data_IF_959208823025
#
_entry.id   IF_959208823025
#
_cell.length_a   1.000
_cell.length_b   1.000
_cell.length_c   1.000
_cell.angle_alpha   90.00
_cell.angle_beta   90.00
_cell.angle_gamma   90.00
#
_symmetry.space_group_name_H-M   'P 1'
#
loop_
_entity.id
_entity.type
_entity.pdbx_description
1 polymer ?
#
# COMPACT_ATOMS: atom_id res chain seq x y z
N UNK A 1 -1.43 -15.51 -11.96
CA UNK A 1 -0.68 -14.37 -12.37
C UNK A 1 0.93 -15.18 -12.78
N UNK A 2 2.04 -14.64 -13.29
CA UNK A 2 3.45 -15.01 -13.41
C UNK A 2 3.94 -13.60 -12.78
N UNK A 3 4.72 -13.77 -11.99
CA UNK A 3 5.93 -12.72 -11.28
C UNK A 3 7.20 -13.67 -11.10
N UNK A 4 7.93 -14.73 -11.88
CA UNK A 4 9.06 -15.42 -11.64
C UNK A 4 9.71 -14.53 -12.05
N UNK A 5 11.24 -13.93 -11.90
CA UNK A 5 12.16 -13.46 -12.33
C UNK A 5 11.92 -11.99 -11.91
N UNK A 6 10.63 -11.73 -11.08
CA UNK A 6 10.16 -10.18 -10.78
C UNK A 6 10.81 -10.11 -9.11
N UNK A 7 11.23 -8.68 -8.86
CA UNK A 7 11.40 -7.99 -7.12
C UNK A 7 10.64 -7.28 -6.79
N UNK A 8 9.40 -7.56 -5.80
CA UNK A 8 8.51 -6.69 -5.34
C UNK A 8 9.15 -6.19 -4.18
N UNK A 9 8.67 -4.82 -3.60
CA UNK A 9 9.54 -3.97 -2.63
C UNK A 9 7.99 -3.58 -2.23
N UNK A 10 7.86 -4.29 -1.23
CA UNK A 10 6.27 -4.10 -0.52
C UNK A 10 6.63 -3.35 1.17
N UNK A 11 6.22 -1.73 1.11
CA UNK A 11 6.19 -1.07 2.42
C UNK A 11 5.05 -1.56 3.52
N UNK A 12 5.93 -1.54 4.84
CA UNK A 12 4.80 -1.77 6.09
C UNK A 12 4.40 -3.44 6.00
N UNK A 13 5.12 -4.28 5.15
CA UNK A 13 4.78 -5.79 5.00
C UNK A 13 4.89 -6.81 6.11
N UNK A 14 5.17 -6.30 7.16
CA UNK A 14 5.47 -7.27 8.18
C UNK A 14 3.65 -7.50 8.97
N UNK A 15 2.98 -7.29 8.21
CA UNK A 15 1.15 -7.40 8.85
C UNK A 15 0.38 -6.87 8.08
N UNK A 16 -0.84 -7.46 7.81
CA UNK A 16 -2.25 -6.39 7.50
C UNK A 16 -2.26 -6.89 5.65
N UNK A 17 -2.69 -5.85 5.30
CA UNK A 17 -2.55 -5.83 3.70
C UNK A 17 -1.09 -6.12 3.24
N UNK A 18 -0.12 -5.40 3.67
CA UNK A 18 0.75 -5.27 3.69
C UNK A 18 1.75 -6.71 3.62
N UNK A 19 1.20 -7.50 3.95
CA UNK A 19 1.66 -8.90 4.13
C UNK A 19 0.99 -10.16 3.39
N UNK A 20 -0.17 -9.46 3.48
CA UNK A 20 -0.90 -10.14 2.11
C UNK A 20 -0.75 -10.30 0.90
N UNK A 21 -0.13 -8.59 0.43
CA UNK A 21 0.50 -8.53 -0.74
C UNK A 21 1.54 -9.45 -0.80
N UNK A 22 2.68 -9.21 -0.10
CA UNK A 22 3.68 -9.87 -0.23
C UNK A 22 3.57 -11.85 0.25
N UNK A 23 2.84 -12.20 0.69
CA UNK A 23 2.74 -13.56 0.39
C UNK A 23 1.65 -13.58 -1.49
N UNK A 24 1.10 -13.12 -1.48
CA UNK A 24 0.61 -13.45 -3.06
C UNK A 24 1.30 -12.93 -4.09
N UNK A 25 2.31 -12.18 -3.74
CA UNK A 25 3.24 -12.42 -5.14
C UNK A 25 4.64 -12.96 -4.92
N UNK A 26 4.77 -13.78 -3.61
CA UNK A 26 5.31 -14.77 -3.60
C UNK A 26 5.03 -16.53 -4.05
N UNK A 27 3.39 -16.38 -3.90
CA UNK A 27 3.20 -17.29 -4.19
C UNK A 27 2.77 -17.50 -5.90
N UNK A 28 2.87 -16.17 -6.52
CA UNK A 28 3.42 -16.22 -8.01
C UNK A 28 4.50 -16.08 -8.44
N UNK A 29 5.28 -16.36 -7.59
CA UNK A 29 6.48 -17.04 -8.01
C UNK A 29 7.79 -15.46 -8.10
N UNK A 30 7.28 -14.22 -7.24
CA UNK A 30 8.25 -13.03 -7.26
C UNK A 30 9.10 -13.15 -6.19
N UNK A 31 10.60 -12.71 -6.15
CA UNK A 31 10.95 -12.23 -5.03
C UNK A 31 10.67 -11.11 -4.27
N UNK A 32 10.66 -11.66 -2.77
CA UNK A 32 9.93 -10.08 -2.26
C UNK A 32 10.50 -9.15 -1.23
N UNK A 33 10.84 -7.99 -1.41
CA UNK A 33 11.09 -7.67 0.03
C UNK A 33 10.36 -6.85 0.76
N UNK A 34 10.62 -7.47 2.01
CA UNK A 34 9.81 -6.92 3.26
C UNK A 34 10.47 -6.17 3.84
N UNK A 35 9.15 -4.64 3.78
CA UNK A 35 10.13 -3.54 4.89
C UNK A 35 8.72 -3.60 5.92
N UNK A 36 9.72 -3.33 6.57
CA UNK A 36 9.39 -3.11 8.53
C UNK A 36 10.04 -1.69 9.40
N UNK A 37 9.42 -1.46 10.21
CA UNK A 37 9.96 -0.50 10.77
C UNK A 37 10.63 -0.96 12.38
N UNK A 38 9.48 -1.48 12.90
CA UNK A 38 10.52 -1.85 14.24
C UNK A 38 9.81 -3.77 14.58
N UNK A 39 9.15 -4.23 13.92
CA UNK A 39 8.27 -5.77 14.31
C UNK A 39 9.45 -6.56 13.41
N UNK A 40 10.60 -6.90 13.86
CA UNK A 40 10.86 -7.82 13.08
C UNK A 40 10.95 -9.13 13.17
N UNK A 41 9.89 -9.72 14.05
CA UNK A 41 9.57 -11.18 14.50
C UNK A 41 8.15 -11.32 13.20
N UNK A 42 7.42 -10.07 13.13
CA UNK A 42 6.42 -10.36 12.49
C UNK A 42 6.72 -10.39 10.62
N UNK A 43 7.85 -10.07 10.51
CA UNK A 43 8.28 -9.39 9.40
C UNK A 43 9.13 -10.89 8.99
N UNK A 44 9.79 -11.65 9.98
CA UNK A 44 10.36 -13.29 9.78
C UNK A 44 9.13 -14.37 9.66
N UNK A 45 8.27 -13.94 10.38
CA UNK A 45 6.73 -14.91 9.98
C UNK A 45 6.70 -14.95 8.64
N UNK A 46 6.26 -13.38 8.11
CA UNK A 46 6.02 -13.19 6.63
C UNK A 46 6.82 -14.29 5.52
N UNK A 47 8.36 -13.81 5.73
CA UNK A 47 9.36 -14.29 5.25
C UNK A 47 8.97 -16.08 5.29
N UNK A 48 9.02 -16.96 6.41
CA UNK A 48 8.25 -18.00 6.29
C UNK A 48 7.27 -18.37 5.62
N UNK A 49 6.15 -17.37 5.86
CA UNK A 49 4.70 -17.86 5.15
C UNK A 49 5.35 -17.80 3.45
N UNK A 50 6.35 -17.16 3.00
CA UNK A 50 6.38 -16.60 1.30
C UNK A 50 7.37 -17.76 1.16
N UNK A 51 8.46 -18.97 1.81
CA UNK A 51 8.77 -19.81 1.24
C UNK A 51 7.96 -20.70 1.29
N UNK A 52 6.85 -20.71 2.00
CA UNK A 52 5.95 -22.18 2.24
C UNK A 52 5.26 -21.92 0.70
N UNK A 53 5.13 -20.97 0.57
CA UNK A 53 4.28 -20.55 -0.79
C UNK A 53 5.21 -20.86 -2.28
N UNK A 54 6.42 -20.92 -2.17
CA UNK A 54 7.15 -21.15 -3.05
C UNK A 54 7.88 -19.92 -3.42
N UNK A 55 7.75 -19.05 -2.88
CA UNK A 55 8.61 -17.53 -3.48
C UNK A 55 9.53 -17.32 -2.65
N UNK A 56 10.64 -16.45 -2.86
CA UNK A 56 11.72 -15.86 -1.74
C UNK A 56 11.16 -14.58 -1.22
N UNK A 57 11.36 -14.68 0.40
CA UNK A 57 11.33 -13.27 1.03
C UNK A 57 12.56 -13.35 1.67
N UNK A 58 13.00 -11.72 1.80
CA UNK A 58 13.73 -10.61 2.59
C UNK A 58 13.56 -9.86 3.46
N UNK A 59 13.70 -9.37 4.81
CA UNK A 59 13.08 -8.49 5.47
C UNK A 59 14.29 -7.30 5.66
N UNK A 60 14.03 -6.25 5.69
CA UNK A 60 14.69 -4.90 5.91
C UNK A 60 13.72 -3.81 6.50
N UNK A 61 14.92 -3.76 7.30
CA UNK A 61 14.05 -2.87 8.62
C UNK A 61 14.57 -1.12 7.90
N UNK A 62 13.41 -0.99 7.77
CA UNK A 62 13.57 1.29 7.16
C UNK A 62 12.80 1.48 8.12
N UNK A 63 12.66 2.85 8.13
CA UNK A 63 11.44 4.12 8.46
C UNK A 63 11.51 4.78 7.35
N UNK A 64 10.37 4.52 6.73
CA UNK A 64 10.05 5.41 4.85
C UNK A 64 9.09 6.42 5.39
N UNK A 65 9.30 7.03 6.20
CA UNK A 65 8.71 8.59 6.58
C UNK A 65 10.48 9.24 6.49
N UNK A 66 11.52 8.18 6.97
CA UNK A 66 12.73 9.50 6.75
C UNK A 66 13.86 8.59 5.00
N UNK A 67 13.77 10.30 4.71
CA UNK A 67 14.26 9.98 3.06
C UNK A 67 15.84 9.00 3.00
N UNK A 68 16.68 9.08 3.96
CA UNK A 68 18.34 8.56 4.09
C UNK A 68 17.79 7.22 4.00
N UNK A 69 16.79 6.80 5.06
CA UNK A 69 16.34 5.25 5.61
C UNK A 69 16.16 4.50 3.99
N UNK A 70 15.11 5.40 3.28
CA UNK A 70 14.10 4.75 1.62
C UNK A 70 15.57 4.60 0.83
N UNK A 71 16.55 5.54 0.52
CA UNK A 71 17.93 5.37 -0.13
C UNK A 71 18.69 4.25 0.44
N UNK A 72 18.76 3.54 1.32
CA UNK A 72 19.53 2.93 1.88
C UNK A 72 18.20 1.23 1.50
N UNK A 73 17.42 1.07 1.84
CA UNK A 73 16.59 0.33 1.77
C UNK A 73 16.95 -0.10 0.50
N UNK A 74 16.30 1.27 -0.91
CA UNK A 74 16.48 0.72 -2.30
C UNK A 74 18.12 -0.32 -2.41
N UNK A 75 18.89 0.71 -1.93
CA UNK A 75 20.43 -0.03 -2.41
C UNK A 75 20.67 -1.10 -1.32
N UNK A 76 20.13 -1.79 -0.64
CA UNK A 76 20.02 -3.19 -0.16
C UNK A 76 18.99 -3.78 -1.02
N UNK A 77 17.93 -3.77 -1.20
CA UNK A 77 17.23 -4.26 -1.62
C UNK A 77 17.80 -4.60 -3.47
N UNK A 78 18.19 -3.61 -3.95
CA UNK A 78 19.05 -3.87 -5.16
C UNK A 78 20.44 -4.39 -5.11
N UNK A 79 20.88 -4.53 -3.83
CA UNK A 79 22.32 -5.50 -3.55
C UNK A 79 21.60 -7.01 -3.66
N UNK A 80 21.00 -7.31 -2.78
CA UNK A 80 20.10 -8.59 -2.30
C UNK A 80 19.76 -9.44 -3.56
N UNK A 81 18.89 -8.91 -4.64
CA UNK A 81 18.12 -8.85 -5.66
C UNK A 81 18.63 -8.84 -6.68
N UNK A 82 19.48 -7.81 -6.96
CA UNK A 82 20.16 -7.16 -8.33
C UNK A 82 18.72 -6.22 -9.05
N UNK A 83 17.77 -6.37 -8.72
CA UNK A 83 16.73 -5.15 -9.43
C UNK A 83 15.62 -4.89 -8.07
N UNK A 84 14.76 -4.33 -8.85
CA UNK A 84 13.52 -3.63 -8.35
C UNK A 84 12.41 -3.61 -9.73
N UNK A 85 11.58 -4.40 -9.43
CA UNK A 85 10.30 -4.46 -10.45
C UNK A 85 9.11 -3.81 -10.25
N UNK A 86 8.51 -3.67 -8.92
CA UNK A 86 7.27 -3.46 -8.38
C UNK A 86 7.78 -2.49 -7.28
N UNK A 87 7.11 -1.39 -6.55
CA UNK A 87 6.95 -1.01 -5.58
C UNK A 87 5.64 -0.94 -5.42
N UNK A 88 5.15 -1.45 -4.00
CA UNK A 88 3.80 -1.15 -3.31
C UNK A 88 3.97 -0.32 -2.16
N UNK A 89 3.78 0.82 -2.28
CA UNK A 89 3.67 2.00 -0.79
C UNK A 89 2.54 1.81 -0.19
N UNK A 90 2.42 0.63 0.63
CA UNK A 90 1.48 0.31 1.89
C UNK A 90 1.64 0.78 3.08
N UNK A 91 2.72 0.90 3.67
CA UNK A 91 3.34 1.74 4.85
C UNK A 91 2.35 3.30 5.02
N UNK A 92 1.96 3.60 6.50
CA UNK A 92 1.45 4.76 6.63
C UNK A 92 2.01 5.03 8.18
N UNK A 93 1.29 6.13 8.74
CA UNK A 93 1.67 6.01 10.26
C UNK A 93 0.39 5.41 10.38
N UNK A 94 0.18 4.59 11.92
CA UNK A 94 -0.85 4.16 13.05
C UNK A 94 -1.86 4.78 12.85
N UNK A 95 -3.43 4.51 12.24
CA UNK A 95 -4.74 4.91 12.58
C UNK A 95 -5.42 4.49 13.12
N UNK A 96 -5.98 4.94 13.84
CA UNK A 96 -7.26 3.73 14.66
C UNK A 96 -8.73 4.08 14.12
N UNK A 97 -9.14 3.20 13.44
CA UNK A 97 -10.75 3.19 12.64
C UNK A 97 -11.83 3.46 13.85
N UNK A 98 -11.69 4.15 14.79
CA UNK A 98 -12.91 4.36 15.65
C UNK A 98 -13.32 5.84 15.61
N UNK A 99 -14.19 5.57 14.99
CA UNK A 99 -15.54 6.74 14.86
C UNK A 99 -15.92 7.24 16.05
N UNK A 100 -16.13 6.74 17.26
CA UNK A 100 -16.28 7.03 18.89
C UNK A 100 -15.34 8.12 19.24
N UNK A 101 -13.93 7.53 19.27
CA UNK A 101 -12.60 8.63 19.31
C UNK A 101 -12.10 9.52 18.20
N UNK A 102 -12.92 9.67 17.31
CA UNK A 102 -12.06 10.71 16.32
C UNK A 102 -12.32 11.87 16.90
N UNK A 103 -11.47 12.89 16.62
CA UNK A 103 -11.21 14.04 16.84
C UNK A 103 -12.59 14.66 15.63
N UNK A 104 -13.46 15.80 15.99
CA UNK A 104 -13.90 16.97 15.29
C UNK A 104 -13.50 17.75 14.68
N UNK A 105 -13.75 18.20 13.24
CA UNK A 105 -12.78 19.25 12.81
C UNK A 105 -12.46 20.66 13.52
N UNK A 106 -12.95 21.01 14.68
CA UNK A 106 -12.49 22.09 15.17
C UNK A 106 -11.88 21.60 16.64
N UNK A 107 -11.51 20.78 17.01
CA UNK A 107 -11.11 19.99 17.74
C UNK A 107 -8.96 19.78 17.19
N UNK A 108 -9.04 19.41 15.76
CA UNK A 108 -7.96 19.16 15.12
C UNK A 108 -7.22 20.36 14.51
N UNK A 109 -5.85 19.93 15.39
CA UNK A 109 -4.82 20.86 14.70
C UNK A 109 -3.98 20.05 13.84
N UNK A 110 -3.34 21.30 13.01
CA UNK A 110 -2.88 20.96 11.91
C UNK A 110 -1.43 20.43 12.08
N UNK A 111 -0.83 19.74 13.15
CA UNK A 111 0.02 18.77 13.53
C UNK A 111 -0.92 17.37 13.06
N UNK A 112 -1.98 17.13 13.04
CA UNK A 112 -2.24 15.75 13.19
C UNK A 112 -2.68 15.39 11.53
N UNK A 113 -3.06 16.61 10.65
CA UNK A 113 -2.92 16.71 9.45
C UNK A 113 -1.66 16.22 8.72
N UNK A 114 -0.25 17.02 9.44
CA UNK A 114 0.86 16.71 9.38
C UNK A 114 1.54 15.28 9.25
N UNK A 115 1.31 15.23 10.40
CA UNK A 115 1.24 13.46 10.84
C UNK A 115 0.82 12.73 9.45
N UNK A 116 -0.09 12.24 9.32
CA UNK A 116 -1.19 11.92 8.30
C UNK A 116 0.02 11.89 6.69
N UNK A 117 -0.29 12.84 7.10
CA UNK A 117 0.57 13.86 5.43
C UNK A 117 2.04 12.86 5.42
N UNK A 118 2.83 12.95 6.46
CA UNK A 118 4.39 12.50 6.87
C UNK A 118 4.37 10.86 6.33
N UNK A 119 3.86 10.33 6.99
CA UNK A 119 2.90 8.96 7.62
C UNK A 119 2.44 8.22 5.48
N UNK A 120 1.85 9.20 5.05
CA UNK A 120 1.42 8.56 3.09
C UNK A 120 2.00 9.41 2.46
N UNK A 121 1.92 10.37 2.44
CA UNK A 121 2.57 11.30 0.97
C UNK A 121 4.17 11.58 1.40
N UNK A 122 5.11 11.78 2.05
CA UNK A 122 6.15 11.86 2.33
C UNK A 122 6.78 10.49 2.28
N UNK A 123 7.09 9.18 2.80
CA UNK A 123 7.19 8.29 3.15
C UNK A 123 7.03 7.59 1.47
N UNK A 124 5.76 7.52 0.86
CA UNK A 124 5.67 7.44 -0.56
C UNK A 124 6.67 8.40 -1.64
N UNK A 125 6.59 9.52 -1.42
CA UNK A 125 7.57 10.57 -2.15
C UNK A 125 9.10 9.89 -1.58
N UNK A 126 9.80 9.73 -0.61
CA UNK A 126 10.61 9.64 -0.89
C UNK A 126 11.44 7.99 -1.16
N UNK A 127 10.69 7.06 -1.11
CA UNK A 127 10.39 5.77 -1.50
C UNK A 127 10.70 5.64 -3.23
N UNK A 128 9.64 6.34 -3.56
CA UNK A 128 9.35 6.57 -4.88
C UNK A 128 10.83 7.58 -5.90
N UNK A 129 11.40 8.61 -4.92
CA UNK A 129 12.44 9.13 -5.02
C UNK A 129 13.72 8.13 -4.96
N UNK A 130 14.15 7.62 -4.34
CA UNK A 130 15.38 6.27 -4.05
C UNK A 130 14.73 5.37 -5.18
N UNK A 131 13.53 4.80 -5.81
CA UNK A 131 13.52 3.84 -6.67
C UNK A 131 14.08 4.41 -8.37
N UNK A 132 13.41 5.56 -8.45
CA UNK A 132 13.07 5.92 -9.53
C UNK A 132 14.41 5.77 -10.94
N UNK A 133 15.66 6.28 -9.92
CA UNK A 133 16.99 6.14 -11.34
C UNK A 133 16.91 4.61 -11.85
N UNK A 134 16.95 3.30 -10.72
CA UNK A 134 16.79 2.29 -11.16
C UNK A 134 15.76 1.94 -12.29
N UNK A 135 14.70 2.67 -12.07
CA UNK A 135 13.51 2.14 -12.98
C UNK A 135 13.61 2.75 -14.28
N UNK A 136 14.12 4.26 -14.42
CA UNK A 136 14.43 4.53 -15.09
C UNK A 136 15.58 4.15 -16.24
N UNK A 137 16.54 3.49 -15.75
CA UNK A 137 17.82 2.85 -16.42
C UNK A 137 16.96 1.55 -16.96
N UNK A 138 16.34 0.75 -16.29
CA UNK A 138 15.40 0.18 -17.09
C UNK A 138 14.21 0.15 -18.05
N UNK A 139 14.24 1.99 -18.10
CA UNK A 139 12.79 1.67 -19.06
C UNK A 139 11.49 0.91 -18.68
N UNK A 140 11.17 0.75 -17.57
CA UNK A 140 10.40 0.03 -16.85
C UNK A 140 9.78 -0.36 -15.28
N UNK A 141 8.90 -0.01 -14.91
CA UNK A 141 8.68 -0.14 -13.06
C UNK A 141 7.17 -0.21 -13.06
N UNK A 142 6.62 -0.78 -12.05
CA UNK A 142 5.28 -0.37 -11.84
C UNK A 142 5.15 0.20 -9.74
N UNK A 143 4.62 1.35 -9.87
CA UNK A 143 4.57 1.81 -8.44
C UNK A 143 2.78 1.58 -7.90
N UNK A 144 2.68 1.03 -7.16
CA UNK A 144 1.25 0.75 -6.20
C UNK A 144 1.38 1.80 -5.24
N UNK A 145 0.33 2.50 -4.97
CA UNK A 145 -0.16 3.14 -4.05
C UNK A 145 -1.06 2.96 -2.67
N UNK A 146 -1.32 2.28 -1.79
CA UNK A 146 -2.48 2.02 -0.79
C UNK A 146 -2.95 3.18 -0.58
N UNK A 147 -4.41 3.48 -1.14
CA UNK A 147 -5.33 5.17 -0.66
C UNK A 147 -6.42 4.41 0.18
N UNK A 148 -7.60 5.05 0.13
CA UNK A 148 -9.02 4.57 0.97
C UNK A 148 -9.90 4.72 -0.20
N UNK A 149 -11.05 4.25 0.12
CA UNK A 149 -12.62 4.67 -0.88
C UNK A 149 -12.80 5.47 -0.19
N UNK A 150 -12.63 6.16 1.02
CA UNK A 150 -13.30 7.38 1.96
C UNK A 150 -11.99 8.53 1.25
N UNK A 151 -12.07 8.18 0.43
CA UNK A 151 -11.40 10.11 -0.64
C UNK A 151 -12.38 9.88 -1.36
N UNK A 152 -13.51 9.36 -2.05
CA UNK A 152 -14.66 9.78 -3.02
C UNK A 152 -15.61 9.07 -1.95
N UNK A 153 -15.52 8.32 -0.79
CA UNK A 153 -16.93 8.48 0.05
C UNK A 153 -16.38 8.69 1.81
N UNK A 154 -16.63 9.60 2.10
CA UNK A 154 -16.16 10.01 3.60
C UNK A 154 -17.22 9.87 4.72
N UNK A 155 -17.72 8.10 4.64
CA UNK A 155 -19.20 7.97 5.19
C UNK A 155 -18.72 8.18 6.55
N UNK A 156 -17.48 8.35 6.94
CA UNK A 156 -16.94 8.73 8.62
C UNK A 156 -15.95 9.81 8.39
N UNK A 157 -16.36 10.91 8.35
CA UNK A 157 -15.17 12.23 8.31
C UNK A 157 -13.86 12.21 9.13
N UNK A 158 -13.04 11.13 8.88
CA UNK A 158 -11.59 11.15 9.55
C UNK A 158 -10.57 12.06 8.73
N UNK A 159 -10.34 13.32 8.95
CA UNK A 159 -10.23 14.42 8.37
C UNK A 159 -8.83 14.24 7.77
N UNK A 160 -8.00 13.75 8.82
CA UNK A 160 -6.31 14.04 8.66
C UNK A 160 -5.90 12.71 7.66
N UNK A 161 -6.51 11.51 7.79
CA UNK A 161 -6.55 10.62 7.10
C UNK A 161 -6.73 10.94 5.81
N UNK A 162 -7.99 10.87 5.59
CA UNK A 162 -8.82 11.05 4.21
C UNK A 162 -7.89 12.11 3.33
N UNK A 163 -7.39 13.03 3.98
CA UNK A 163 -6.88 14.45 3.43
C UNK A 163 -5.68 13.83 2.96
N UNK A 164 -4.93 12.95 3.58
CA UNK A 164 -3.71 12.49 3.21
C UNK A 164 -3.70 11.30 2.11
N UNK A 165 -4.71 10.81 2.48
CA UNK A 165 -4.92 10.03 0.98
C UNK A 165 -5.47 10.43 -0.11
N UNK A 166 -6.17 11.52 0.04
CA UNK A 166 -6.75 12.25 -1.30
C UNK A 166 -5.57 13.02 -1.80
N UNK A 167 -4.48 13.43 -0.92
CA UNK A 167 -2.98 14.24 -1.40
C UNK A 167 -2.05 12.97 -2.10
N UNK A 168 -2.03 12.07 -1.30
CA UNK A 168 -0.95 10.56 -1.97
C UNK A 168 -2.40 10.49 -3.38
N UNK A 169 -3.35 10.43 -3.53
CA UNK A 169 -4.33 10.17 -4.76
C UNK A 169 -3.49 10.81 -6.16
N UNK A 170 -3.52 12.60 -5.84
CA UNK A 170 -3.36 13.51 -6.78
C UNK A 170 -1.94 13.24 -7.41
N UNK A 171 -1.05 13.14 -5.92
CA UNK A 171 0.58 12.90 -6.29
C UNK A 171 0.77 11.66 -7.28
N UNK A 172 0.24 10.66 -7.14
CA UNK A 172 0.28 9.58 -8.01
C UNK A 172 -0.19 9.60 -9.40
N UNK A 173 -1.22 10.82 -9.36
CA UNK A 173 -1.20 10.78 -10.83
C UNK A 173 -0.60 11.95 -11.65
N UNK A 174 0.13 12.89 -11.11
CA UNK A 174 0.92 13.44 -11.56
C UNK A 174 2.36 12.56 -12.06
N UNK A 175 2.77 11.99 -11.26
CA UNK A 175 3.91 10.58 -10.92
C UNK A 175 3.44 9.72 -12.29
N UNK A 176 2.75 9.20 -12.63
CA UNK A 176 1.80 8.39 -13.79
C UNK A 176 2.19 9.03 -15.37
N UNK A 177 1.71 10.55 -15.18
CA UNK A 177 1.60 11.54 -16.09
C UNK A 177 3.47 11.59 -16.73
N UNK A 178 4.06 11.90 -15.49
CA UNK A 178 5.42 12.26 -15.88
C UNK A 178 6.06 10.94 -15.74
N UNK A 179 5.89 9.52 -15.59
CA UNK A 179 6.98 8.64 -15.40
C UNK A 179 6.34 7.46 -16.86
N UNK A 180 5.17 8.18 -17.16
CA UNK A 180 4.67 7.51 -18.51
C UNK A 180 5.95 6.98 -19.39
N UNK A 181 6.60 8.41 -20.44
CA UNK A 181 7.28 8.05 -21.15
C UNK A 181 8.96 7.42 -20.82
N UNK A 182 8.82 7.13 -19.63
CA UNK A 182 9.91 5.89 -19.10
C UNK A 182 9.49 4.25 -18.72
N UNK A 183 8.01 4.39 -19.59
CA UNK A 183 7.52 2.81 -19.07
C UNK A 183 7.53 2.22 -18.08
N UNK A 184 7.35 3.76 -17.15
CA UNK A 184 6.66 3.09 -15.73
C UNK A 184 5.94 3.72 -15.45
N UNK A 185 4.61 2.67 -14.81
CA UNK A 185 3.05 2.63 -14.53
C UNK A 185 3.18 2.93 -12.87
N UNK A 186 2.12 4.18 -12.84
CA UNK A 186 1.46 4.23 -11.32
C UNK A 186 0.64 4.14 -10.51
N UNK A 187 -0.61 3.34 -10.46
CA UNK A 187 -1.76 3.51 -9.86
C UNK A 187 -2.11 3.45 -8.12
N UNK A 188 -3.28 3.34 -8.22
CA UNK A 188 -4.04 3.31 -6.72
C UNK A 188 -4.98 2.30 -6.45
N UNK A 189 -4.58 1.77 -5.53
CA UNK A 189 -5.78 0.44 -4.77
C UNK A 189 -6.36 1.08 -3.78
N UNK A 190 -7.82 1.54 -3.68
CA UNK A 190 -8.55 2.52 -2.59
C UNK A 190 -9.17 1.15 -1.81
N UNK A 191 -8.70 0.43 -0.89
CA UNK A 191 -9.56 -0.32 0.12
C UNK A 191 -11.15 0.54 0.86
N UNK A 192 -12.14 0.02 1.29
CA UNK A 192 -13.04 0.07 1.87
C UNK A 192 -12.32 -0.60 3.31
N UNK A 193 -13.62 -0.55 4.41
CA UNK A 193 -12.81 -1.17 5.10
C UNK A 193 -12.19 -2.41 5.46
N UNK A 194 -11.29 -3.07 5.76
CA UNK A 194 -10.28 -4.25 6.04
C UNK A 194 -10.29 -4.91 6.99
N UNK A 195 -11.02 -5.99 7.24
CA UNK A 195 -10.80 -6.72 8.78
C UNK A 195 -10.14 -8.32 8.50
N UNK A 196 -9.39 -8.79 9.46
CA UNK A 196 -8.51 -7.88 10.35
C UNK A 196 -7.29 -7.52 10.22
N UNK A 197 -7.20 -5.76 10.81
CA UNK A 197 -5.95 -5.52 10.29
C UNK A 197 -5.59 -4.78 11.69
N UNK A 198 -4.16 -4.23 12.21
CA UNK A 198 -3.77 -3.67 13.08
C UNK A 198 -4.74 -2.12 13.16
N UNK A 199 -5.11 -1.73 12.50
CA UNK A 199 -5.90 -0.21 12.33
C UNK A 199 -7.33 -0.48 12.77
N UNK A 200 -8.05 -1.63 12.38
CA UNK A 200 -9.26 -2.45 12.00
C UNK A 200 -9.48 -3.09 12.94
N UNK A 201 -8.65 -3.41 14.35
CA UNK A 201 -8.77 -4.78 15.49
C UNK A 201 -9.53 -4.34 16.44
N UNK A 202 -9.95 -2.05 16.91
CA UNK A 202 -11.05 -2.41 17.57
C UNK A 202 -12.18 -1.59 16.48
N UNK A 203 -12.71 -2.01 15.70
CA UNK A 203 -13.81 -1.77 14.90
C UNK A 203 -14.84 -2.78 15.73
N UNK A 204 -15.75 -1.89 16.39
CA UNK A 204 -16.97 -2.45 16.98
C UNK A 204 -17.90 -2.73 16.13
N UNK A 205 -18.55 -4.17 16.13
CA UNK A 205 -19.49 -5.03 15.05
C UNK A 205 -20.89 -4.66 15.03
N UNK A 206 -21.19 -3.70 15.37
CA UNK A 206 -22.54 -2.38 15.35
C UNK A 206 -21.77 -1.31 13.80
N UNK A 207 -20.73 -1.06 13.76
CA UNK A 207 -20.10 -0.53 12.72
C UNK A 207 -19.76 -1.37 11.14
N UNK A 208 -19.03 -2.42 11.63
CA UNK A 208 -19.07 -3.93 10.96
C UNK A 208 -20.84 -4.26 10.37
N UNK A 209 -21.88 -3.97 10.82
CA UNK A 209 -22.81 -4.81 10.80
C UNK A 209 -23.30 -3.15 9.93
N UNK A 210 -23.06 -1.95 9.91
CA UNK A 210 -23.16 -1.11 9.41
C UNK A 210 -22.71 -1.48 7.60
N UNK A 211 -21.59 -1.29 7.71
CA UNK A 211 -21.09 -1.26 6.76
C UNK A 211 -21.67 -2.50 5.68
N UNK A 212 -21.46 -3.47 6.20
CA UNK A 212 -22.14 -4.55 5.56
C UNK A 212 -23.15 -4.58 4.92
N UNK A 213 -24.29 -4.17 5.71
CA UNK A 213 -25.46 -3.40 5.19
C UNK A 213 -25.82 -2.73 4.03
N UNK A 214 -24.82 -1.94 3.86
CA UNK A 214 -24.21 -0.63 2.57
C UNK A 214 -23.54 -1.52 1.61
N UNK A 215 -22.97 -2.36 1.93
CA UNK A 215 -22.18 -3.32 0.93
C UNK A 215 -22.50 -3.96 -0.04
N UNK A 216 -22.68 -3.66 -1.45
CA UNK A 216 -23.25 -4.62 -2.53
C UNK A 216 -22.47 -6.22 -2.00
N UNK A 217 -21.22 -6.68 -1.97
CA UNK A 217 -21.21 -7.59 -1.69
C UNK A 217 -21.47 -8.61 -0.55
N UNK A 218 -21.99 -7.54 0.68
CA UNK A 218 -22.83 -8.28 1.90
C UNK A 218 -21.66 -8.45 2.71
N UNK A 219 -20.01 -8.08 2.46
CA UNK A 219 -18.89 -8.88 3.68
C UNK A 219 -18.30 -7.69 3.50
N UNK A 220 -17.73 -7.45 4.54
CA UNK A 220 -16.13 -6.68 4.88
C UNK A 220 -15.23 -7.35 4.17
N UNK A 221 -14.11 -6.54 3.21
CA UNK A 221 -12.79 -6.84 2.83
C UNK A 221 -11.62 -7.86 3.69
N UNK A 222 -11.10 -8.88 3.33
CA UNK A 222 -10.34 -9.35 4.37
C UNK A 222 -8.91 -8.79 3.68
N UNK A 223 -7.66 -8.71 4.05
CA UNK A 223 -6.69 -8.79 3.27
C UNK A 223 -6.35 -8.97 1.87
N UNK A 224 -6.16 -10.05 1.63
CA UNK A 224 -6.14 -10.90 0.34
C UNK A 224 -6.93 -10.29 -0.44
N UNK A 225 -8.11 -9.77 -0.25
CA UNK A 225 -9.04 -9.04 -1.27
C UNK A 225 -8.56 -8.07 -2.18
N UNK A 226 -7.75 -7.70 -1.06
CA UNK A 226 -6.89 -6.09 -1.63
C UNK A 226 -5.56 -6.84 -1.97
N UNK A 227 -4.73 -7.61 -2.22
CA UNK A 227 -3.84 -8.29 -2.79
C UNK A 227 -3.93 -8.49 -3.97
N UNK A 228 -5.56 -9.21 -4.55
CA UNK A 228 -5.66 -9.59 -6.10
C UNK A 228 -5.37 -7.88 -6.70
N UNK A 229 -6.35 -7.38 -6.38
CA UNK A 229 -6.34 -6.01 -7.41
C UNK A 229 -4.79 -5.26 -7.43
N UNK A 230 -3.65 -5.64 -6.07
CA UNK A 230 -2.53 -5.06 -6.77
C UNK A 230 -1.53 -5.82 -7.49
N UNK A 231 -1.78 -6.80 -7.25
CA UNK A 231 -1.53 -8.40 -8.32
C UNK A 231 -1.94 -7.82 -9.61
N UNK A 232 -3.03 -7.55 -10.12
CA UNK A 232 -3.66 -7.80 -11.38
C UNK A 232 -3.03 -5.92 -11.78
N UNK A 233 -2.74 -4.79 -10.76
CA UNK A 233 -2.20 -3.45 -11.17
C UNK A 233 -0.55 -4.06 -11.80
N UNK A 234 -0.06 -4.85 -10.88
CA UNK A 234 1.27 -5.03 -10.73
C UNK A 234 1.99 -5.83 -12.70
N UNK A 235 0.61 -6.27 -12.99
CA UNK A 235 1.22 -7.65 -13.89
C UNK A 235 1.49 -7.29 -15.16
N UNK A 236 1.44 -7.65 -16.16
CA UNK A 236 1.43 -7.57 -17.46
C UNK A 236 -0.21 -7.40 -18.24
N UNK A 237 -0.91 -8.07 -18.04
CA UNK A 237 -2.26 -8.11 -17.94
C UNK A 237 -3.11 -6.17 -17.59
N UNK A 238 -2.32 -5.47 -17.18
CA UNK A 238 -2.71 -4.11 -16.83
C UNK A 238 -1.37 -3.24 -17.44
N UNK A 239 -0.75 -3.25 -18.58
CA UNK A 239 0.40 -2.68 -18.98
C UNK A 239 0.13 -1.45 -19.88
N UNK A 240 -1.48 -1.34 -19.98
CA UNK A 240 -2.02 0.41 -20.55
C UNK A 240 -2.71 0.79 -19.35
N UNK A 241 -2.99 0.75 -18.30
CA UNK A 241 -3.09 1.29 -17.11
C UNK A 241 -2.41 1.87 -16.43
N UNK A 242 -2.41 3.07 -16.40
CA UNK A 242 -1.78 4.05 -15.54
C UNK A 242 -2.25 5.20 -14.91
N UNK A 243 -2.32 5.96 -13.63
CA UNK A 243 -2.96 6.96 -13.18
C UNK A 243 -4.38 7.10 -12.82
N UNK A 244 -4.89 5.04 -12.44
CA UNK A 244 -5.88 5.15 -11.90
C UNK A 244 -5.84 5.33 -10.70
N UNK A 245 -7.32 4.78 -9.91
CA UNK A 245 -7.44 4.41 -8.75
C UNK A 245 -8.50 3.44 -8.86
N UNK A 246 -8.66 1.45 -8.35
CA UNK A 246 -9.40 0.97 -8.32
C UNK A 246 -9.96 0.83 -6.73
N UNK A 247 -11.04 0.76 -6.53
CA UNK A 247 -11.91 0.82 -5.46
C UNK A 247 -12.04 -1.03 -5.26
N UNK A 248 -11.39 -1.08 -3.92
CA UNK A 248 -11.76 -2.46 -3.57
C UNK A 248 -12.28 -2.94 -2.11
N UNK A 249 -13.34 -2.17 -2.41
CA UNK A 249 -14.93 -1.98 -1.34
C UNK A 249 -16.15 -2.72 -1.46
N UNK A 250 -15.99 -3.73 -2.45
CA UNK A 250 -17.12 -4.58 -2.24
C UNK A 250 -18.33 -3.83 -3.09
N UNK A 251 -18.27 -3.10 -3.41
CA UNK A 251 -18.81 -1.75 -4.56
C UNK A 251 -19.66 -0.73 -3.53
N UNK A 252 -19.16 -0.19 -2.78
CA UNK A 252 -19.55 0.37 -1.70
C UNK A 252 -19.55 1.92 -2.32
N UNK A 253 -18.22 2.05 -3.25
CA UNK A 253 -18.34 2.89 -3.98
C UNK A 253 -18.40 2.50 -5.56
N UNK A 254 -18.91 3.65 -6.47
CA UNK A 254 -18.77 3.33 -7.90
C UNK A 254 -18.79 4.60 -8.54
N UNK A 255 -18.26 4.32 -9.21
CA UNK A 255 -17.32 5.55 -10.39
C UNK A 255 -17.54 5.26 -11.88
#
# INVERSE_FOLDING_TARGET
MDFRGKVALVTGSSRGIGAAVAKAFASEGAAVAINYKTDSSAASNVINDCEKLGGTGLSFKADVTNPSECENLVDRVQSEFGKIDIVVNNAFRPYHFAPEKRKMFWDLKWEHYQSQIEGSLLSTHSLCKAVLPLMQKKATGTIINITSDLIARPSIPYHEYTTAKSALTGFSRNLAAELGPFGIRVNCVAPGLVYPTGSSADTKENLKEAIISQTPLRRIANPEDVAGAVLFLASDWSKFITGQTIYVDGGLVMK
#
